data_IF_871861910671
#
_entry.id   IF_871861910671
#
_cell.length_a   1.000
_cell.length_b   1.000
_cell.length_c   1.000
_cell.angle_alpha   90.00
_cell.angle_beta   90.00
_cell.angle_gamma   90.00
#
_symmetry.space_group_name_H-M   'P 1'
#
loop_
_entity.id
_entity.type
_entity.pdbx_description
1 polymer ?
#
# COMPACT_ATOMS: atom_id res chain seq x y z
N UNK A 1 70.48 25.83 24.18
CA UNK A 1 71.13 26.10 25.75
C UNK A 1 70.78 24.73 26.11
N UNK A 2 72.12 24.03 26.21
CA UNK A 2 72.85 23.71 27.12
C UNK A 2 71.75 22.73 28.34
N UNK A 3 72.07 21.44 29.07
CA UNK A 3 74.07 20.60 28.51
C UNK A 3 73.41 18.96 28.74
N UNK A 4 73.95 18.36 28.50
CA UNK A 4 74.51 17.22 28.87
C UNK A 4 75.22 17.22 30.55
N UNK A 5 74.87 16.27 30.60
CA UNK A 5 75.81 15.00 31.97
C UNK A 5 76.14 14.05 31.61
N UNK A 6 76.93 13.50 31.07
CA UNK A 6 77.72 11.76 31.45
C UNK A 6 77.76 11.97 32.89
N UNK A 7 78.02 10.35 33.39
CA UNK A 7 78.24 9.73 34.25
C UNK A 7 78.78 8.27 34.11
N UNK A 8 79.87 8.16 33.87
CA UNK A 8 80.74 7.01 33.65
C UNK A 8 80.49 5.88 35.05
N UNK A 9 81.26 4.57 34.94
CA UNK A 9 81.96 3.20 35.60
C UNK A 9 81.38 3.01 36.63
N UNK A 10 81.11 1.84 36.04
CA UNK A 10 81.22 0.73 37.43
C UNK A 10 81.31 -1.17 37.09
N UNK A 11 82.55 -1.40 36.66
CA UNK A 11 83.30 -2.47 36.26
C UNK A 11 83.31 -3.25 37.48
N UNK A 12 82.55 -4.31 37.86
CA UNK A 12 83.35 -5.35 38.70
C UNK A 12 83.18 -6.88 37.68
N UNK A 13 83.45 -7.92 38.85
CA UNK A 13 84.42 -8.91 37.88
C UNK A 13 83.86 -10.28 37.06
N UNK A 14 84.63 -10.94 36.39
CA UNK A 14 84.53 -12.12 35.62
C UNK A 14 84.79 -13.14 36.88
N UNK A 15 83.60 -13.84 37.51
CA UNK A 15 83.73 -14.81 38.29
C UNK A 15 82.64 -15.81 38.57
N UNK A 16 81.62 -15.25 37.94
CA UNK A 16 80.41 -16.13 38.22
C UNK A 16 79.49 -16.64 36.60
N UNK A 17 80.57 -16.57 36.14
CA UNK A 17 79.95 -17.27 34.62
C UNK A 17 80.28 -18.62 34.66
N UNK A 18 81.46 -19.28 34.92
CA UNK A 18 82.15 -20.72 34.85
C UNK A 18 80.92 -21.66 36.01
N UNK A 19 80.37 -21.25 36.78
CA UNK A 19 79.34 -22.40 37.99
C UNK A 19 78.41 -22.53 37.46
N UNK A 20 77.66 -22.03 36.38
CA UNK A 20 76.14 -21.82 35.41
C UNK A 20 76.29 -22.93 34.00
N UNK A 21 77.44 -23.38 33.54
CA UNK A 21 77.64 -23.70 32.15
C UNK A 21 77.60 -25.59 32.73
N UNK A 22 78.00 -26.20 33.80
CA UNK A 22 77.58 -27.64 34.28
C UNK A 22 76.39 -27.59 34.66
N UNK A 23 75.21 -26.88 35.05
CA UNK A 23 74.24 -27.66 35.46
C UNK A 23 73.25 -28.31 34.41
N UNK A 24 73.36 -28.28 33.28
CA UNK A 24 72.59 -28.64 32.30
C UNK A 24 73.20 -29.22 31.04
N UNK A 25 74.01 -30.09 31.44
CA UNK A 25 74.02 -31.57 30.66
C UNK A 25 72.65 -32.67 31.04
N UNK A 26 71.88 -32.23 30.56
CA UNK A 26 70.48 -33.12 30.70
C UNK A 26 70.84 -33.90 29.20
N UNK A 27 70.78 -35.37 29.77
CA UNK A 27 70.83 -36.85 28.84
C UNK A 27 69.90 -36.65 27.78
N UNK A 28 70.29 -37.00 26.73
CA UNK A 28 70.03 -37.11 25.63
C UNK A 28 69.72 -38.76 25.94
N UNK A 29 67.98 -38.67 26.16
CA UNK A 29 67.40 -40.03 26.60
C UNK A 29 66.67 -40.20 25.05
N UNK A 30 67.02 -40.49 23.93
CA UNK A 30 66.53 -41.14 22.91
C UNK A 30 65.03 -42.15 23.09
N UNK A 31 64.25 -41.41 23.31
CA UNK A 31 62.67 -42.23 23.32
C UNK A 31 61.86 -42.01 21.93
N UNK A 32 62.04 -43.45 21.28
CA UNK A 32 61.49 -43.54 20.31
C UNK A 32 59.89 -43.86 20.44
N UNK A 33 59.70 -42.71 20.33
CA UNK A 33 57.52 -42.82 20.40
C UNK A 33 57.87 -42.45 19.05
N UNK A 34 57.76 -43.05 18.07
CA UNK A 34 56.77 -42.84 16.96
C UNK A 34 55.13 -42.78 17.16
N UNK A 35 54.86 -41.67 17.70
CA UNK A 35 53.12 -40.98 18.00
C UNK A 35 53.00 -40.25 16.53
N UNK A 36 52.88 -41.19 15.11
CA UNK A 36 53.12 -40.02 13.78
C UNK A 36 51.75 -39.20 14.29
N UNK A 37 51.93 -37.98 14.89
CA UNK A 37 50.59 -37.10 14.84
C UNK A 37 49.88 -37.24 14.30
N UNK A 38 48.53 -38.14 13.62
CA UNK A 38 47.55 -37.58 12.56
C UNK A 38 47.01 -35.98 12.96
N UNK A 39 47.29 -35.28 13.62
CA UNK A 39 47.21 -33.91 13.63
C UNK A 39 47.32 -32.65 12.38
N UNK A 40 48.65 -32.95 11.83
CA UNK A 40 48.69 -31.94 11.00
C UNK A 40 47.95 -32.60 9.75
N UNK A 41 47.81 -33.74 9.37
CA UNK A 41 46.68 -33.88 8.17
C UNK A 41 45.55 -33.94 8.42
N UNK A 42 45.18 -33.93 9.61
CA UNK A 42 43.43 -33.73 9.99
C UNK A 42 43.10 -32.01 9.16
N UNK A 43 44.29 -31.34 9.88
CA UNK A 43 44.24 -29.61 9.97
C UNK A 43 44.16 -29.35 8.62
N UNK A 44 44.99 -29.91 7.63
CA UNK A 44 44.99 -29.70 6.30
C UNK A 44 43.62 -30.36 5.73
N UNK A 45 43.07 -31.80 5.65
CA UNK A 45 41.85 -31.72 5.53
C UNK A 45 40.80 -30.86 5.91
N UNK A 46 40.93 -30.57 7.12
CA UNK A 46 39.68 -29.70 7.68
C UNK A 46 39.83 -27.83 6.71
N UNK A 47 41.30 -27.67 6.38
CA UNK A 47 40.83 -26.38 5.94
C UNK A 47 40.71 -26.40 4.09
N UNK A 48 41.62 -27.70 3.69
CA UNK A 48 41.03 -27.90 2.29
C UNK A 48 38.74 -28.06 2.58
N UNK A 49 38.44 -28.86 3.07
CA UNK A 49 37.17 -28.76 3.12
C UNK A 49 36.46 -27.25 3.21
N UNK A 50 37.20 -26.39 4.05
CA UNK A 50 36.79 -25.47 4.68
C UNK A 50 36.59 -23.92 3.32
N UNK A 51 37.97 -24.51 2.57
CA UNK A 51 38.09 -23.68 1.54
C UNK A 51 37.52 -24.05 -0.07
N UNK A 52 37.08 -25.40 0.06
CA UNK A 52 36.00 -25.75 -0.79
C UNK A 52 34.58 -25.34 -0.55
N UNK A 53 33.93 -25.44 0.49
CA UNK A 53 33.32 -25.09 0.93
C UNK A 53 33.02 -23.39 0.60
N UNK A 54 33.59 -22.47 1.13
CA UNK A 54 33.95 -21.59 1.00
C UNK A 54 33.81 -21.10 -0.60
N UNK A 55 34.60 -21.82 -1.21
CA UNK A 55 34.48 -21.61 -2.97
C UNK A 55 32.88 -22.09 -3.68
N UNK A 56 31.96 -22.98 -2.82
CA UNK A 56 31.35 -23.10 -3.38
C UNK A 56 30.28 -22.14 -3.30
N UNK A 57 30.19 -21.89 -1.86
CA UNK A 57 29.18 -20.71 -1.17
C UNK A 57 29.86 -19.57 -2.62
N UNK A 58 30.51 -19.05 -2.59
CA UNK A 58 31.39 -17.87 -3.53
C UNK A 58 30.72 -18.05 -5.06
N UNK A 59 30.39 -19.50 -5.53
CA UNK A 59 29.91 -19.78 -7.04
C UNK A 59 28.69 -19.20 -6.80
N UNK A 60 28.53 -20.07 -5.60
CA UNK A 60 26.55 -19.85 -5.47
C UNK A 60 25.93 -18.74 -5.30
N UNK A 61 26.79 -17.51 -4.50
CA UNK A 61 26.63 -16.31 -4.34
C UNK A 61 26.75 -15.35 -6.24
N UNK A 62 27.79 -16.22 -6.89
CA UNK A 62 27.73 -15.46 -8.08
C UNK A 62 27.33 -15.65 -9.21
N UNK A 63 26.50 -16.88 -8.81
CA UNK A 63 25.28 -17.80 -10.00
C UNK A 63 24.12 -17.50 -9.19
N UNK A 64 23.41 -16.86 -8.25
CA UNK A 64 22.51 -16.19 -7.82
C UNK A 64 22.55 -14.93 -7.95
N UNK A 65 23.54 -13.83 -7.75
CA UNK A 65 23.74 -12.70 -8.71
C UNK A 65 23.25 -12.33 -9.98
N UNK A 66 23.97 -13.55 -10.87
CA UNK A 66 24.22 -13.46 -12.07
C UNK A 66 22.67 -14.01 -12.39
N UNK A 67 21.52 -14.61 -11.64
CA UNK A 67 20.55 -15.17 -12.19
C UNK A 67 19.28 -14.13 -11.57
N UNK A 68 19.92 -12.99 -10.97
CA UNK A 68 19.07 -11.65 -10.04
C UNK A 68 18.46 -12.07 -8.87
N UNK A 69 19.06 -13.25 -8.46
CA UNK A 69 18.49 -13.81 -6.77
C UNK A 69 19.42 -13.11 -5.85
N UNK A 70 18.76 -11.86 -5.15
CA UNK A 70 19.70 -11.08 -4.23
C UNK A 70 19.15 -11.91 -3.01
N UNK A 71 20.52 -12.56 -2.40
CA UNK A 71 20.59 -12.88 -1.32
C UNK A 71 20.47 -12.12 0.08
N UNK A 72 20.11 -11.38 -0.18
CA UNK A 72 20.08 -10.15 0.56
C UNK A 72 18.66 -9.19 0.04
N UNK A 73 17.68 -9.00 1.51
CA UNK A 73 16.53 -8.11 1.26
C UNK A 73 16.61 -6.69 1.16
N UNK A 74 15.90 -6.14 1.45
CA UNK A 74 16.13 -4.70 1.11
C UNK A 74 17.50 -3.75 1.76
N UNK A 75 17.51 -2.80 2.28
CA UNK A 75 18.75 -1.90 2.34
C UNK A 75 18.14 -1.68 3.63
N UNK A 76 18.68 -1.90 4.68
CA UNK A 76 18.38 -1.01 5.95
C UNK A 76 18.01 -0.08 5.91
N UNK A 77 18.19 1.03 5.36
CA UNK A 77 17.94 2.33 5.60
C UNK A 77 16.45 2.61 4.73
N UNK A 78 15.75 1.76 4.12
CA UNK A 78 14.53 1.24 2.94
C UNK A 78 13.44 0.88 3.92
N UNK A 79 13.96 -0.18 5.07
CA UNK A 79 13.11 -0.75 5.94
C UNK A 79 13.22 0.10 7.21
N UNK A 80 13.94 0.54 7.76
CA UNK A 80 13.45 2.15 8.65
C UNK A 80 13.15 3.50 7.86
N UNK A 81 13.29 3.40 6.73
CA UNK A 81 11.96 4.86 6.85
C UNK A 81 10.50 3.95 6.38
N UNK A 82 10.29 3.04 5.93
CA UNK A 82 8.82 1.98 6.33
C UNK A 82 8.44 2.12 7.40
N UNK A 83 9.31 1.56 8.48
CA UNK A 83 8.84 1.60 9.97
C UNK A 83 8.58 2.82 10.20
N UNK A 84 9.43 4.05 9.98
CA UNK A 84 8.74 5.55 10.42
C UNK A 84 7.85 5.69 9.71
N UNK A 85 7.44 5.24 8.57
CA UNK A 85 5.89 5.90 7.63
C UNK A 85 4.69 5.14 8.36
N UNK A 86 5.28 3.81 9.05
CA UNK A 86 4.05 2.43 8.84
C UNK A 86 3.83 3.86 11.06
N UNK A 87 4.57 4.23 11.66
CA UNK A 87 4.40 3.91 12.67
C UNK A 87 3.66 5.99 12.56
N UNK A 88 4.25 6.56 11.72
CA UNK A 88 3.34 8.58 11.58
C UNK A 88 2.13 7.89 11.04
N UNK A 89 1.88 7.04 10.27
CA UNK A 89 -0.08 6.80 10.08
C UNK A 89 -0.61 5.63 11.08
N UNK A 90 0.12 5.09 12.18
CA UNK A 90 -0.58 4.69 12.70
C UNK A 90 -0.77 2.75 12.54
N UNK A 91 -0.03 2.64 11.39
CA UNK A 91 -0.38 1.51 10.54
C UNK A 91 0.44 -0.02 11.75
N UNK A 92 1.09 0.34 11.92
CA UNK A 92 1.97 -0.69 13.24
C UNK A 92 0.99 -0.77 14.50
N UNK A 93 0.29 0.24 14.44
CA UNK A 93 -1.00 -0.69 15.82
C UNK A 93 -2.23 -1.37 15.35
N UNK A 94 -1.89 -1.42 14.12
CA UNK A 94 -3.19 -2.25 13.63
C UNK A 94 -2.44 -3.55 13.52
N UNK A 95 -3.13 -4.43 13.99
CA UNK A 95 -2.99 -6.15 14.19
C UNK A 95 -3.88 -6.90 13.84
N UNK A 96 -3.82 -7.90 13.24
CA UNK A 96 -4.68 -8.93 12.63
C UNK A 96 -5.59 -8.62 11.54
N UNK A 97 -5.33 -7.57 10.89
CA UNK A 97 -6.38 -7.43 9.42
C UNK A 97 -4.55 -7.17 8.55
N UNK A 98 -5.23 -7.32 7.55
CA UNK A 98 -4.03 -7.75 6.27
C UNK A 98 -4.60 -7.36 4.72
N UNK A 99 -5.95 -6.69 4.96
CA UNK A 99 -6.98 -6.63 3.47
C UNK A 99 -7.80 -7.97 2.78
N UNK A 100 -7.72 -8.52 3.36
CA UNK A 100 -8.18 -10.13 3.21
C UNK A 100 -9.81 -10.18 3.07
N UNK A 101 -10.36 -10.25 2.16
CA UNK A 101 -11.67 -9.91 1.72
C UNK A 101 -12.26 -8.81 1.07
N UNK A 102 -11.12 -7.53 0.89
CA UNK A 102 -11.47 -6.92 -0.55
C UNK A 102 -10.68 -7.03 -2.08
N UNK A 103 -11.47 -6.15 -2.55
CA UNK A 103 -10.86 -6.67 -4.02
C UNK A 103 -10.49 -5.10 -4.57
N UNK A 104 -9.05 -4.79 -4.53
CA UNK A 104 -8.34 -3.72 -4.59
C UNK A 104 -7.80 -3.66 -6.47
N UNK A 105 -8.50 -2.22 -7.25
CA UNK A 105 -7.73 -1.83 -8.20
C UNK A 105 -6.59 -1.72 -8.63
N UNK A 106 -5.92 -1.76 -9.14
CA UNK A 106 -4.70 -0.69 -9.63
C UNK A 106 -4.51 -0.10 -10.64
N UNK A 107 -4.60 0.79 -11.21
CA UNK A 107 -4.95 1.23 -12.75
C UNK A 107 -3.38 2.28 -12.97
N UNK A 108 -2.89 2.02 -13.72
CA UNK A 108 -1.17 2.15 -13.61
C UNK A 108 -0.47 1.64 -14.54
N UNK A 109 1.15 1.06 -14.84
CA UNK A 109 1.68 0.87 -15.80
C UNK A 109 2.06 -0.46 -15.95
N UNK A 110 1.53 -1.29 -15.32
CA UNK A 110 1.88 -3.00 -15.08
C UNK A 110 1.30 -3.12 -13.46
N UNK A 111 2.61 -4.38 -14.12
CA UNK A 111 3.12 -5.10 -12.31
C UNK A 111 4.10 -5.84 -12.84
N UNK A 112 5.62 -6.42 -12.24
CA UNK A 112 6.46 -7.08 -12.59
C UNK A 112 6.24 -8.34 -11.48
N UNK A 113 5.54 -9.43 -11.58
CA UNK A 113 5.05 -10.50 -10.62
C UNK A 113 6.93 -11.42 -10.25
N UNK A 114 7.34 -11.38 -11.59
CA UNK A 114 8.68 -11.55 -11.04
C UNK A 114 9.82 -11.46 -10.21
N UNK A 115 9.05 -9.99 -9.51
CA UNK A 115 10.26 -9.23 -8.32
C UNK A 115 9.89 -10.47 -7.01
N UNK A 116 11.06 -9.97 -6.09
CA UNK A 116 10.98 -10.92 -5.02
C UNK A 116 10.16 -10.91 -4.09
N UNK A 117 9.34 -10.09 -3.71
CA UNK A 117 8.54 -9.60 -3.11
C UNK A 117 7.56 -9.57 -3.24
N UNK A 118 7.30 -10.22 -4.55
CA UNK A 118 5.82 -10.27 -5.17
C UNK A 118 5.91 -11.93 -5.61
N UNK A 119 6.74 -12.47 -5.02
CA UNK A 119 6.03 -14.02 -5.63
C UNK A 119 4.92 -15.07 -4.96
N UNK A 120 4.79 -14.58 -4.32
CA UNK A 120 3.49 -14.83 -3.23
C UNK A 120 2.18 -14.39 -4.29
N UNK A 121 2.39 -13.53 -4.60
CA UNK A 121 0.91 -13.18 -5.15
C UNK A 121 0.39 -13.67 -6.50
N UNK A 122 -0.62 -13.83 -6.70
CA UNK A 122 -1.73 -14.38 -7.48
C UNK A 122 -2.65 -13.08 -7.81
N UNK A 123 -2.80 -12.84 -8.80
CA UNK A 123 -3.50 -11.46 -9.40
C UNK A 123 -4.78 -11.78 -9.44
N UNK A 124 -5.79 -11.46 -9.01
CA UNK A 124 -7.72 -11.55 -9.10
C UNK A 124 -7.91 -11.12 -10.56
N UNK A 125 -7.46 -10.51 -11.13
CA UNK A 125 -7.47 -10.42 -13.05
C UNK A 125 -6.20 -9.27 -13.44
N UNK A 126 -6.53 -9.31 -14.60
CA UNK A 126 -5.16 -8.38 -15.17
C UNK A 126 -5.53 -8.01 -16.70
N UNK A 127 -5.81 -6.58 -16.65
CA UNK A 127 -6.17 -5.48 -18.01
C UNK A 127 -5.15 -5.52 -18.68
N UNK A 128 -4.52 -5.51 -20.02
CA UNK A 128 -4.05 -4.26 -20.83
C UNK A 128 -4.61 -3.63 -21.89
N UNK A 129 -4.76 -2.75 -21.61
CA UNK A 129 -5.51 -1.46 -22.48
C UNK A 129 -4.42 -1.18 -23.74
N UNK A 130 -3.13 -1.27 -23.09
CA UNK A 130 -2.47 -0.35 -24.33
C UNK A 130 -1.89 -1.37 -25.45
N UNK A 131 -1.33 -2.85 -25.13
CA UNK A 131 -1.04 -3.51 -26.02
C UNK A 131 -2.11 -4.92 -25.96
N UNK A 132 -2.62 -4.91 -25.54
CA UNK A 132 -3.87 -6.24 -24.78
C UNK A 132 -3.05 -7.50 -24.24
N UNK A 133 -1.88 -7.46 -23.84
CA UNK A 133 -0.56 -8.73 -24.06
C UNK A 133 -1.97 -9.38 -22.65
N UNK A 134 -2.45 -10.85 -22.65
CA UNK A 134 -2.22 -11.54 -21.42
C UNK A 134 -1.48 -11.74 -20.46
N UNK A 135 -0.22 -12.23 -20.42
CA UNK A 135 0.45 -11.79 -19.39
C UNK A 135 1.22 -10.45 -18.42
N UNK A 136 0.56 -10.63 -17.28
CA UNK A 136 0.79 -9.56 -16.77
C UNK A 136 2.57 -9.10 -16.92
N UNK A 137 3.06 -7.53 -16.69
CA UNK A 137 4.40 -7.07 -17.09
C UNK A 137 4.15 -5.29 -16.82
N UNK A 138 5.39 -5.32 -16.39
CA UNK A 138 5.60 -3.62 -16.15
C UNK A 138 6.44 -2.97 -17.05
N UNK A 139 6.29 -2.59 -18.02
CA UNK A 139 7.70 -2.04 -18.53
C UNK A 139 8.10 -0.84 -18.22
N UNK A 140 7.43 0.33 -17.58
CA UNK A 140 7.69 1.68 -16.93
C UNK A 140 8.31 1.23 -15.90
N UNK A 141 7.57 0.80 -14.41
CA UNK A 141 8.09 0.24 -13.54
C UNK A 141 6.96 1.05 -12.27
N UNK A 142 6.64 2.32 -12.76
CA UNK A 142 5.63 2.44 -11.55
C UNK A 142 4.51 1.73 -10.61
N UNK A 143 4.23 1.01 -11.93
CA UNK A 143 2.61 0.15 -11.04
C UNK A 143 3.19 -0.59 -10.12
N UNK A 144 4.53 -1.52 -10.55
CA UNK A 144 4.99 -2.27 -9.38
C UNK A 144 5.36 -1.55 -8.52
N UNK A 145 5.73 -0.40 -7.98
CA UNK A 145 6.25 0.54 -7.27
C UNK A 145 4.70 0.81 -6.58
N UNK A 146 4.34 1.09 -7.11
CA UNK A 146 2.92 1.06 -6.35
C UNK A 146 1.61 -0.29 -6.10
N UNK A 147 2.28 -1.00 -6.25
CA UNK A 147 1.44 -2.49 -5.80
C UNK A 147 2.39 -2.97 -4.58
N UNK A 148 3.98 -2.67 -4.83
CA UNK A 148 4.80 -2.81 -3.45
C UNK A 148 4.30 -2.67 -2.61
N UNK A 149 4.06 -1.21 -2.29
CA UNK A 149 3.32 -0.41 -0.73
C UNK A 149 2.25 -0.99 -0.66
N UNK A 150 1.35 -1.78 -1.54
CA UNK A 150 0.19 -2.53 -0.81
C UNK A 150 0.39 -3.54 0.05
N UNK A 151 0.85 -4.70 -1.47
CA UNK A 151 1.12 -6.03 -1.40
C UNK A 151 2.24 -6.88 -0.89
N UNK A 152 3.43 -6.78 -1.06
CA UNK A 152 4.50 -6.58 -1.18
C UNK A 152 4.95 -7.41 0.46
N UNK A 153 5.66 -9.00 0.26
CA UNK A 153 6.01 -9.69 1.18
C UNK A 153 7.65 -9.86 1.08
N UNK A 154 8.17 -10.30 2.36
CA UNK A 154 9.42 -10.91 2.82
C UNK A 154 10.85 -10.03 2.42
N UNK A 155 10.45 -8.88 2.03
CA UNK A 155 11.59 -7.53 1.77
C UNK A 155 10.76 -6.36 2.62
N UNK A 156 10.51 -5.45 1.91
CA UNK A 156 9.33 -4.79 1.87
C UNK A 156 8.17 -5.22 2.62
N UNK A 157 7.36 -4.51 3.65
CA UNK A 157 6.13 -4.61 3.90
C UNK A 157 4.44 -3.99 3.45
N UNK A 158 3.94 -4.25 2.78
CA UNK A 158 3.17 -4.02 2.19
C UNK A 158 1.89 -3.67 3.16
N UNK A 159 0.91 -2.91 2.95
CA UNK A 159 0.10 -2.26 3.71
C UNK A 159 -1.01 -3.03 3.90
N UNK A 160 -1.01 -3.82 2.89
CA UNK A 160 -2.81 -4.82 3.03
C UNK A 160 -2.22 -6.07 2.20
N UNK A 161 -1.54 -6.44 2.78
CA UNK A 161 -0.97 -8.02 1.62
C UNK A 161 -1.96 -9.38 1.67
N UNK A 162 -3.04 -9.44 2.22
CA UNK A 162 -3.77 -9.92 2.01
C UNK A 162 -5.51 -9.74 0.81
N UNK A 163 -5.35 -8.41 0.11
CA UNK A 163 -6.24 -8.04 -0.68
C UNK A 163 -6.29 -9.08 -2.28
N UNK A 164 -7.13 -8.81 -2.73
CA UNK A 164 -7.33 -9.72 -4.10
C UNK A 164 -7.16 -8.80 -4.68
N UNK A 165 -6.18 -8.38 -6.10
CA UNK A 165 -5.14 -7.38 -6.25
C UNK A 165 -5.76 -8.01 -7.88
N UNK A 166 -6.71 -6.77 -8.58
CA UNK A 166 -6.89 -6.20 -10.01
C UNK A 166 -5.22 -5.24 -10.34
N UNK A 167 -5.14 -5.89 -11.36
CA UNK A 167 -4.00 -4.72 -12.12
C UNK A 167 -4.48 -4.47 -13.65
N UNK A 168 -4.35 -3.14 -14.04
CA UNK A 168 -5.12 -2.64 -15.09
C UNK A 168 -4.13 -2.01 -15.83
N UNK A 169 -3.52 -1.86 -16.72
CA UNK A 169 -2.38 -1.53 -17.67
C UNK A 169 -2.85 -0.37 -18.76
N UNK A 170 -3.11 0.87 -17.97
CA UNK A 170 -3.39 2.03 -18.76
C UNK A 170 -2.36 2.77 -19.11
N UNK A 171 -0.73 2.86 -18.42
CA UNK A 171 -0.23 3.60 -18.86
C UNK A 171 1.14 3.08 -19.82
N UNK A 172 1.79 4.07 -20.63
CA UNK A 172 2.57 3.01 -21.61
C UNK A 172 4.03 2.97 -20.83
N UNK A 173 5.27 2.66 -21.71
CA UNK A 173 6.26 2.46 -21.36
C UNK A 173 6.71 3.84 -20.84
N UNK A 174 6.85 5.36 -21.49
CA UNK A 174 6.81 6.31 -21.37
C UNK A 174 6.00 7.01 -20.33
N UNK A 175 5.47 5.92 -19.39
CA UNK A 175 5.06 6.71 -18.38
C UNK A 175 3.53 7.74 -18.91
N UNK A 176 2.93 7.65 -20.31
CA UNK A 176 1.98 7.99 -20.72
C UNK A 176 0.37 7.25 -20.67
N UNK A 177 -0.45 7.93 -20.68
CA UNK A 177 -1.58 7.47 -20.31
C UNK A 177 -2.72 8.48 -21.09
N UNK A 178 -3.65 8.08 -21.96
CA UNK A 178 -5.33 8.62 -22.10
C UNK A 178 -5.68 8.76 -21.45
N UNK A 179 -7.03 9.79 -21.17
CA UNK A 179 -8.15 9.66 -20.20
C UNK A 179 -8.85 8.46 -21.33
N UNK A 180 -8.72 8.11 -22.27
CA UNK A 180 -9.52 7.13 -22.71
C UNK A 180 -9.30 5.95 -21.84
N UNK A 181 -7.94 5.76 -22.33
CA UNK A 181 -7.08 3.98 -21.73
C UNK A 181 -7.47 4.07 -20.21
N UNK A 182 -7.24 5.13 -19.31
CA UNK A 182 -7.51 5.21 -18.13
C UNK A 182 -9.01 5.27 -17.64
N UNK A 183 -10.05 5.39 -18.59
CA UNK A 183 -11.37 5.42 -18.65
C UNK A 183 -11.38 3.91 -18.90
N UNK A 184 -11.37 3.37 -20.21
CA UNK A 184 -11.70 1.89 -20.14
C UNK A 184 -10.98 1.16 -18.54
N UNK A 185 -9.81 1.10 -18.07
CA UNK A 185 -9.09 0.72 -16.76
C UNK A 185 -10.05 0.51 -15.57
N UNK A 186 -10.63 1.62 -15.78
CA UNK A 186 -11.91 2.48 -14.32
C UNK A 186 -12.73 1.04 -14.52
N UNK A 187 -13.60 1.81 -15.48
CA UNK A 187 -14.89 0.53 -16.30
C UNK A 187 -14.36 -1.07 -16.05
N UNK A 188 -13.50 -1.36 -16.51
CA UNK A 188 -13.41 -2.21 -16.39
C UNK A 188 -13.31 -3.15 -15.09
N UNK A 189 -12.08 -2.24 -13.95
CA UNK A 189 -11.96 -2.28 -12.26
C UNK A 189 -14.00 -2.37 -11.53
N UNK A 190 -14.53 -1.68 -12.57
CA UNK A 190 -15.89 -1.56 -11.84
C UNK A 190 -16.31 -3.34 -12.23
N UNK A 191 -16.62 -3.68 -13.67
CA UNK A 191 -16.96 -4.95 -14.33
C UNK A 191 -16.87 -5.73 -13.47
N UNK A 192 -15.49 -6.18 -12.73
CA UNK A 192 -14.82 -7.14 -11.98
C UNK A 192 -15.22 -6.83 -10.56
N UNK A 193 -15.64 -6.17 -10.22
CA UNK A 193 -16.86 -5.69 -8.77
C UNK A 193 -15.65 -5.08 -7.81
N UNK A 194 -14.48 -4.11 -8.19
CA UNK A 194 -13.82 -4.02 -7.32
C UNK A 194 -14.42 -3.04 -6.28
N UNK A 195 -13.54 -2.70 -5.03
CA UNK A 195 -14.42 -2.15 -3.60
C UNK A 195 -13.93 -1.00 -3.58
N UNK A 196 -12.07 -1.32 -4.17
CA UNK A 196 -11.59 0.20 -4.21
C UNK A 196 -10.68 0.50 -5.26
N UNK A 197 -10.63 1.38 -6.22
CA UNK A 197 -9.90 1.78 -7.00
C UNK A 197 -8.57 2.70 -6.57
N UNK A 198 -7.30 2.46 -7.36
CA UNK A 198 -6.63 3.03 -6.90
C UNK A 198 -5.91 3.88 -8.23
N UNK A 199 -6.12 4.88 -7.90
CA UNK A 199 -5.53 5.91 -9.42
C UNK A 199 -4.26 6.90 -9.05
N UNK A 200 -2.98 6.24 -8.83
CA UNK A 200 -1.98 7.07 -8.80
C UNK A 200 -1.16 7.82 -9.64
N UNK A 201 -2.15 8.46 -10.58
CA UNK A 201 -2.29 9.43 -11.60
C UNK A 201 -2.31 10.66 -11.20
N UNK A 202 -1.18 11.28 -12.08
CA UNK A 202 -1.13 13.10 -11.73
C UNK A 202 -0.05 13.62 -11.57
N UNK A 203 0.55 14.44 -12.37
CA UNK A 203 1.30 15.60 -11.64
C UNK A 203 2.83 15.21 -11.43
N UNK A 204 3.67 14.41 -12.64
CA UNK A 204 5.08 14.67 -12.41
C UNK A 204 5.27 15.03 -14.11
N UNK A 205 6.58 15.98 -14.63
CA UNK A 205 7.15 16.42 -15.24
C UNK A 205 7.07 15.01 -16.74
N UNK A 206 5.84 14.66 -16.92
CA UNK A 206 5.87 12.94 -18.03
C UNK A 206 4.71 12.48 -17.79
N UNK A 207 4.12 13.01 -16.68
CA UNK A 207 2.04 12.32 -17.05
C UNK A 207 1.66 13.80 -17.48
N UNK A 208 2.05 14.26 -18.86
CA UNK A 208 1.54 15.38 -19.36
C UNK A 208 -0.23 14.96 -19.72
N UNK A 209 -0.99 14.92 -18.87
CA UNK A 209 -2.14 15.50 -19.16
C UNK A 209 -2.27 16.76 -19.57
N UNK A 210 -1.95 16.86 -20.81
CA UNK A 210 -1.71 18.17 -21.24
C UNK A 210 -3.46 18.58 -21.56
N UNK A 211 -3.65 19.40 -20.42
CA UNK A 211 -4.49 20.36 -20.75
C UNK A 211 -6.18 19.72 -21.32
N UNK A 212 -6.44 19.15 -21.61
CA UNK A 212 -7.76 18.61 -21.63
C UNK A 212 -8.24 17.62 -20.82
N UNK A 213 -9.28 17.72 -19.68
CA UNK A 213 -9.90 16.79 -19.20
C UNK A 213 -11.10 16.39 -20.50
N UNK A 214 -10.92 15.45 -20.93
CA UNK A 214 -11.91 14.82 -21.71
C UNK A 214 -12.83 14.18 -20.43
N UNK A 215 -14.13 14.90 -20.50
CA UNK A 215 -15.36 14.12 -20.13
C UNK A 215 -15.35 12.97 -19.57
N UNK A 216 -14.14 11.75 -20.51
CA UNK A 216 -14.20 10.09 -20.26
C UNK A 216 -14.23 9.73 -19.06
N UNK A 217 -12.57 10.17 -18.30
CA UNK A 217 -11.91 9.62 -17.60
C UNK A 217 -12.98 10.17 -16.02
N UNK A 218 -13.25 11.57 -15.78
CA UNK A 218 -14.20 12.28 -14.92
C UNK A 218 -15.73 11.47 -14.79
N UNK A 219 -16.16 11.38 -16.44
CA UNK A 219 -17.50 10.34 -16.27
C UNK A 219 -17.62 8.81 -15.85
N UNK A 220 -16.38 7.88 -16.25
CA UNK A 220 -16.05 6.95 -16.00
C UNK A 220 -15.65 6.60 -14.04
N UNK A 221 -14.87 7.44 -13.70
CA UNK A 221 -15.11 7.87 -12.27
C UNK A 221 -16.22 8.04 -11.45
N UNK A 222 -16.48 8.68 -11.83
CA UNK A 222 -18.28 8.92 -11.62
C UNK A 222 -19.36 7.73 -11.51
N UNK A 223 -19.01 6.92 -12.44
CA UNK A 223 -20.08 5.72 -12.63
C UNK A 223 -19.60 5.05 -11.66
N UNK A 224 -18.73 4.64 -11.33
CA UNK A 224 -17.36 3.86 -10.31
C UNK A 224 -18.27 4.07 -8.53
N UNK A 225 -18.06 5.60 -8.32
CA UNK A 225 -18.55 6.22 -7.00
C UNK A 225 -19.77 5.82 -7.15
N UNK A 226 -20.82 5.93 -8.31
CA UNK A 226 -22.58 5.66 -7.92
C UNK A 226 -22.72 4.50 -8.03
N UNK A 227 -21.73 3.59 -8.51
CA UNK A 227 -21.62 2.07 -8.27
C UNK A 227 -21.42 1.74 -6.63
N UNK A 228 -21.04 2.62 -5.90
CA UNK A 228 -20.15 2.33 -4.56
C UNK A 228 -18.69 2.09 -4.27
N UNK A 229 -17.99 2.11 -5.53
CA UNK A 229 -16.43 2.05 -5.12
C UNK A 229 -15.95 3.12 -5.14
N UNK A 230 -15.06 3.05 -4.25
CA UNK A 230 -14.07 4.05 -3.41
C UNK A 230 -12.97 4.35 -4.45
N UNK A 231 -12.92 5.35 -4.84
CA UNK A 231 -11.76 5.74 -5.65
C UNK A 231 -10.41 6.71 -5.17
N UNK A 232 -9.65 6.14 -4.98
CA UNK A 232 -8.45 7.21 -4.36
C UNK A 232 -7.46 7.62 -5.31
N UNK A 233 -7.58 9.21 -5.20
CA UNK A 233 -6.59 9.41 -6.57
C UNK A 233 -5.42 10.61 -5.79
N UNK A 234 -4.56 10.43 -6.40
CA UNK A 234 -3.26 11.49 -6.04
C UNK A 234 -3.20 13.52 -6.56
N UNK A 235 -3.17 13.88 -5.27
CA UNK A 235 -3.56 15.25 -5.96
C UNK A 235 -2.50 16.02 -6.92
N UNK A 236 -1.55 15.69 -6.98
CA UNK A 236 -0.41 16.44 -8.05
C UNK A 236 1.20 16.32 -7.22
N UNK A 237 2.04 16.57 -8.10
CA UNK A 237 2.97 16.86 -7.97
C UNK A 237 4.06 18.33 -8.13
N UNK A 238 2.77 19.35 -7.77
CA UNK A 238 3.45 20.58 -9.11
C UNK A 238 3.96 21.31 -7.86
N UNK A 239 3.30 20.90 -6.53
CA UNK A 239 4.21 21.86 -5.57
C UNK A 239 3.64 23.39 -5.20
N UNK A 240 4.87 23.71 -4.83
CA UNK A 240 4.71 25.33 -5.05
C UNK A 240 4.71 26.40 -6.24
N UNK A 241 5.24 25.76 -7.42
CA UNK A 241 4.59 25.95 -8.77
C UNK A 241 3.17 25.89 -9.34
N UNK A 242 2.30 25.03 -8.50
CA UNK A 242 1.03 24.79 -8.66
C UNK A 242 0.33 26.33 -8.74
N UNK A 243 -0.70 26.04 -9.74
CA UNK A 243 -1.00 27.17 -10.87
C UNK A 243 -3.05 27.02 -10.36
N UNK A 244 -3.21 25.75 -9.50
CA UNK A 244 -4.90 25.68 -9.41
C UNK A 244 -5.38 24.75 -8.76
N UNK A 245 -6.05 24.14 -8.44
CA UNK A 245 -6.77 22.63 -8.26
C UNK A 245 -5.67 21.31 -7.90
N UNK A 246 -6.27 20.62 -7.26
CA UNK A 246 -5.42 19.28 -7.22
C UNK A 246 -5.64 18.55 -8.78
N UNK A 247 -5.11 17.56 -9.16
CA UNK A 247 -5.03 16.91 -10.48
C UNK A 247 -6.12 16.32 -10.28
N UNK A 248 -7.26 16.31 -11.62
CA UNK A 248 -8.30 15.13 -12.57
C UNK A 248 -7.74 14.20 -12.44
N UNK A 249 -8.31 12.82 -11.41
CA UNK A 249 -9.96 12.85 -11.15
C UNK A 249 -10.02 13.10 -9.54
N UNK A 250 -8.60 13.39 -8.75
CA UNK A 250 -8.36 13.86 -7.57
C UNK A 250 -9.29 14.64 -7.05
N UNK A 251 -9.58 15.71 -8.10
CA UNK A 251 -10.89 17.08 -8.28
C UNK A 251 -11.82 16.66 -8.34
N UNK A 252 -12.38 15.25 -8.28
CA UNK A 252 -13.85 15.23 -8.40
C UNK A 252 -14.52 14.97 -6.76
N UNK A 253 -15.63 15.27 -6.58
CA UNK A 253 -16.55 15.81 -5.11
C UNK A 253 -15.62 14.37 -4.24
N UNK A 254 -16.62 13.24 -4.66
CA UNK A 254 -16.56 11.94 -3.71
C UNK A 254 -15.34 11.10 -3.86
N UNK A 255 -14.05 11.46 -4.41
CA UNK A 255 -13.15 10.95 -4.89
C UNK A 255 -12.22 11.20 -3.54
N UNK A 256 -11.24 10.56 -2.74
CA UNK A 256 -10.56 10.57 -1.87
C UNK A 256 -9.20 10.79 -2.42
N UNK A 257 -8.74 12.06 -2.39
CA UNK A 257 -7.75 12.84 -2.84
C UNK A 257 -6.78 13.13 -1.87
N UNK A 258 -5.50 12.44 -2.53
CA UNK A 258 -4.34 12.26 -0.99
C UNK A 258 -3.09 13.01 -1.93
N UNK A 259 -2.57 14.04 -0.66
CA UNK A 259 -1.59 14.85 -1.04
C UNK A 259 -0.75 14.07 -0.10
N UNK A 260 0.43 14.87 0.34
CA UNK A 260 1.54 14.36 0.26
C UNK A 260 2.74 14.67 1.71
N UNK A 261 3.15 13.66 2.70
CA UNK A 261 3.83 14.04 3.80
C UNK A 261 4.94 13.75 3.95
N UNK A 262 5.66 14.13 4.64
CA UNK A 262 7.57 13.80 5.21
C UNK A 262 7.75 12.58 5.71
N UNK A 263 8.62 11.85 5.80
CA UNK A 263 8.98 11.25 7.19
C UNK A 263 9.05 11.94 8.74
N UNK A 264 8.95 12.81 8.50
CA UNK A 264 8.81 13.59 9.63
C UNK A 264 7.53 14.95 9.74
N UNK A 265 6.21 13.85 9.19
CA UNK A 265 5.29 14.59 9.26
C UNK A 265 4.69 16.06 9.12
N UNK A 266 6.08 16.60 8.11
CA UNK A 266 5.82 17.82 7.49
C UNK A 266 5.40 17.52 6.17
N UNK A 267 4.63 18.54 5.90
CA UNK A 267 3.91 18.85 4.45
C UNK A 267 5.53 18.33 3.13
N UNK A 268 5.33 17.25 2.27
CA UNK A 268 5.88 16.90 1.10
C UNK A 268 6.15 18.27 0.15
N UNK A 269 7.08 19.34 -0.07
CA UNK A 269 6.69 20.35 -0.79
C UNK A 269 6.57 20.34 -2.26
N UNK A 270 6.38 19.06 -2.84
CA UNK A 270 6.08 18.63 -4.07
C UNK A 270 4.39 18.25 -4.40
N UNK A 271 3.84 18.48 -3.03
CA UNK A 271 1.89 18.12 -3.18
C UNK A 271 1.70 19.17 -3.57
N UNK A 272 0.74 18.76 -4.96
CA UNK A 272 -0.22 20.18 -5.00
C UNK A 272 -1.87 20.25 -3.96
N UNK A 273 -1.59 21.53 -4.54
CA UNK A 273 -2.65 22.16 -3.22
C UNK A 273 -4.06 21.87 -3.73
N UNK A 274 -4.68 22.17 -2.86
CA UNK A 274 -6.67 22.85 -2.95
C UNK A 274 -6.81 23.93 -3.47
N UNK A 275 -7.19 24.25 -4.77
CA UNK A 275 -7.82 25.80 -5.00
C UNK A 275 -9.46 25.66 -4.62
N UNK A 276 -9.80 25.85 -3.13
CA UNK A 276 -11.00 25.80 -2.57
C UNK A 276 -11.96 27.29 -2.40
N UNK A 277 -11.15 28.45 -3.56
CA UNK A 277 -11.94 29.63 -3.83
C UNK A 277 -12.29 29.69 -4.54
N UNK A 278 -12.55 28.75 -5.77
CA UNK A 278 -12.96 28.71 -7.10
C UNK A 278 -12.60 29.66 -8.03
N UNK A 279 -12.30 29.01 -9.19
CA UNK A 279 -12.36 30.63 -10.06
C UNK A 279 -13.10 30.52 -11.02
N UNK A 280 -13.11 31.98 -11.46
CA UNK A 280 -14.06 32.03 -12.05
C UNK A 280 -14.11 31.95 -13.77
N UNK A 281 -12.36 31.26 -14.12
CA UNK A 281 -12.66 30.91 -15.47
C UNK A 281 -11.24 30.28 -15.76
N UNK A 282 -11.15 28.85 -16.60
CA UNK A 282 -11.92 28.76 -17.56
C UNK A 282 -13.11 27.91 -17.03
N UNK A 283 -13.14 26.93 -15.70
CA UNK A 283 -13.96 26.35 -14.94
C UNK A 283 -14.51 26.88 -13.39
N UNK A 284 -15.34 27.27 -13.78
CA UNK A 284 -16.05 28.23 -12.29
C UNK A 284 -16.23 26.81 -11.63
N UNK A 285 -14.89 26.58 -10.53
CA UNK A 285 -15.65 25.85 -9.22
C UNK A 285 -16.21 25.96 -7.96
N UNK A 286 -17.49 26.25 -7.49
CA UNK A 286 -17.62 26.49 -6.12
C UNK A 286 -17.03 25.82 -5.52
N UNK A 287 -17.16 26.76 -4.13
CA UNK A 287 -16.38 26.07 -3.51
C UNK A 287 -16.85 24.92 -2.70
N UNK A 288 -15.93 24.26 -2.37
CA UNK A 288 -16.35 22.92 -1.73
C UNK A 288 -16.55 22.90 0.09
N UNK A 289 -17.37 22.05 0.16
CA UNK A 289 -17.46 21.83 1.37
C UNK A 289 -17.42 20.52 2.13
N UNK A 290 -17.20 20.62 3.43
CA UNK A 290 -17.03 19.57 4.29
C UNK A 290 -18.13 18.45 3.98
N UNK A 291 -17.01 17.15 3.76
CA UNK A 291 -16.16 16.40 4.17
C UNK A 291 -15.25 16.21 2.76
N UNK A 292 -15.53 17.29 1.59
CA UNK A 292 -15.66 17.11 0.38
C UNK A 292 -14.24 17.94 0.12
N UNK A 293 -13.47 18.80 0.60
CA UNK A 293 -12.38 19.75 0.43
C UNK A 293 -11.16 19.21 0.17
N UNK A 294 -10.20 19.33 -0.66
CA UNK A 294 -9.48 18.79 -1.30
C UNK A 294 -7.95 19.57 -0.67
N UNK A 295 -6.80 18.37 -0.77
CA UNK A 295 -6.72 17.17 -0.28
C UNK A 295 -7.63 16.57 0.55
N UNK A 296 -8.29 15.63 0.55
CA UNK A 296 -9.14 15.01 1.78
C UNK A 296 -8.11 14.84 2.92
N UNK A 297 -6.88 14.44 2.89
CA UNK A 297 -5.97 13.96 3.42
C UNK A 297 -4.24 14.00 2.96
N UNK A 298 -3.11 13.72 3.87
CA UNK A 298 -1.82 13.61 3.15
C UNK A 298 -1.35 12.17 3.74
N UNK A 299 -0.88 11.43 2.85
CA UNK A 299 0.05 10.26 3.26
C UNK A 299 1.32 10.20 3.03
N UNK A 300 2.23 9.53 3.31
CA UNK A 300 3.38 8.95 2.82
C UNK A 300 3.57 9.51 1.62
N UNK A 301 4.83 10.38 1.18
CA UNK A 301 5.26 10.75 -0.51
C UNK A 301 6.46 10.88 -0.33
N UNK A 302 7.39 11.29 0.66
CA UNK A 302 8.64 11.72 0.46
C UNK A 302 9.73 10.91 0.22
N UNK A 303 10.32 10.27 -0.35
CA UNK A 303 11.49 9.03 -0.17
C UNK A 303 10.82 7.88 0.66
N UNK A 304 9.46 7.68 -0.26
CA UNK A 304 8.96 6.16 0.03
C UNK A 304 9.65 4.91 -0.37
N UNK A 305 9.51 3.61 0.50
CA UNK A 305 10.60 2.45 -0.05
C UNK A 305 9.50 2.36 -1.07
N UNK A 306 9.85 1.75 -2.41
CA UNK A 306 9.23 1.09 -3.30
C UNK A 306 10.10 -0.06 -3.89
N UNK A 307 9.08 -0.95 -4.56
CA UNK A 307 9.75 -2.05 -5.45
C UNK A 307 10.48 -1.20 -6.93
N UNK A 308 11.49 -2.10 -7.51
CA UNK A 308 12.10 -1.84 -8.99
C UNK A 308 11.60 -3.06 -9.78
N UNK A 309 10.80 -2.24 -10.46
CA UNK A 309 10.87 -3.74 -11.91
C UNK A 309 12.08 -3.76 -12.70
N UNK A 310 11.45 -4.98 -12.96
CA UNK A 310 12.82 -5.54 -13.97
C UNK A 310 14.22 -5.76 -13.49
N UNK A 311 14.14 -5.85 -12.27
CA UNK A 311 15.27 -6.74 -11.07
C UNK A 311 16.31 -5.44 -11.91
N UNK A 312 16.06 -4.56 -12.72
CA UNK A 312 17.04 -4.01 -13.28
C UNK A 312 18.55 -4.70 -13.87
N UNK A 313 18.41 -4.49 -15.02
CA UNK A 313 20.25 -5.67 -14.95
C UNK A 313 21.54 -5.71 -14.71
N UNK A 314 21.06 -4.42 -13.50
CA UNK A 314 22.20 -4.25 -12.29
C UNK A 314 21.44 -5.19 -10.60
N UNK A 315 20.57 -5.74 -10.58
CA UNK A 315 19.89 -6.70 -9.34
C UNK A 315 19.86 -5.48 -8.43
N UNK A 316 19.22 -4.38 -8.60
CA UNK A 316 18.53 -3.73 -8.14
C UNK A 316 16.77 -3.87 -7.58
N UNK A 317 16.39 -4.76 -7.09
CA UNK A 317 14.80 -4.57 -6.71
C UNK A 317 14.21 -3.86 -5.51
N UNK A 318 15.00 -2.76 -4.91
CA UNK A 318 14.12 -1.97 -4.03
C UNK A 318 15.28 -0.77 -4.17
N UNK A 319 14.42 0.54 -4.07
CA UNK A 319 14.64 2.11 -4.09
C UNK A 319 13.11 2.73 -3.09
N UNK A 320 13.57 3.90 -3.59
CA UNK A 320 12.51 5.15 -3.18
C UNK A 320 12.16 5.56 -3.93
N UNK A 321 10.74 6.31 -3.82
CA UNK A 321 10.11 7.02 -5.13
C UNK A 321 9.55 8.41 -3.90
N UNK A 322 9.28 9.31 -4.62
CA UNK A 322 8.53 10.06 -4.13
C UNK A 322 7.29 11.44 -5.23
N UNK A 323 6.29 11.00 -4.61
CA UNK A 323 4.81 11.64 -5.11
C UNK A 323 4.06 11.59 -4.56
N UNK A 324 3.03 11.91 -4.93
CA UNK A 324 1.47 12.05 -3.91
C UNK A 324 0.81 10.40 -4.89
N UNK A 325 1.33 9.99 -5.51
CA UNK A 325 1.20 8.56 -6.60
C UNK A 325 1.41 7.46 -5.36
N UNK A 326 2.74 7.49 -4.00
CA UNK A 326 3.14 6.51 -2.99
C UNK A 326 1.77 7.12 -1.86
N UNK A 327 1.34 8.43 -1.98
CA UNK A 327 0.35 8.24 -0.83
C UNK A 327 -0.41 7.99 -1.47
N UNK A 328 -1.82 7.65 -2.12
CA UNK A 328 -2.82 7.26 -2.67
C UNK A 328 -2.13 5.99 -2.69
N UNK A 329 -1.39 4.78 -3.08
CA UNK A 329 -1.41 3.43 -3.35
C UNK A 329 -1.40 3.04 -1.39
N UNK A 330 -0.97 3.98 -0.38
CA UNK A 330 -0.51 3.83 0.99
C UNK A 330 -1.78 3.81 1.65
N UNK A 331 -2.82 4.80 1.36
CA UNK A 331 -4.24 4.76 1.35
C UNK A 331 -4.81 4.24 0.85
N UNK A 332 -4.65 3.50 -0.33
CA UNK A 332 -5.42 2.56 -1.08
C UNK A 332 -5.34 0.81 -0.14
N UNK A 333 -4.29 0.70 0.61
CA UNK A 333 -3.84 0.05 1.20
C UNK A 333 -4.75 0.26 2.97
N UNK A 334 -4.35 1.13 3.14
CA UNK A 334 -5.04 1.35 4.51
C UNK A 334 -6.63 1.30 4.40
N UNK A 335 -7.07 1.51 3.92
CA UNK A 335 -8.68 1.11 3.36
C UNK A 335 -9.34 -0.09 3.06
N UNK A 336 -8.42 -0.45 2.71
CA UNK A 336 -7.97 -1.86 2.63
C UNK A 336 -8.64 -2.98 4.35
N UNK A 337 -7.83 -2.54 4.85
CA UNK A 337 -7.63 -2.67 6.04
C UNK A 337 -9.27 -2.47 6.63
N UNK A 338 -9.55 -1.07 6.66
CA UNK A 338 -11.15 -0.36 7.00
C UNK A 338 -12.29 -1.58 6.60
N UNK A 339 -11.85 -2.03 5.27
CA UNK A 339 -12.78 -2.65 4.54
C UNK A 339 -13.00 -4.24 5.01
N UNK A 340 -12.02 -4.57 5.31
CA UNK A 340 -11.67 -5.91 6.00
C UNK A 340 -12.49 -5.86 7.79
N UNK A 341 -12.08 -4.74 8.20
CA UNK A 341 -12.82 -5.01 9.51
C UNK A 341 -14.55 -4.41 9.57
N UNK A 342 -14.71 -3.75 8.56
CA UNK A 342 -16.07 -3.26 8.33
C UNK A 342 -16.64 -3.61 6.99
N UNK A 343 -16.73 -4.85 6.93
CA UNK A 343 -17.45 -5.20 5.80
C UNK A 343 -18.96 -5.40 5.06
N UNK A 344 -19.38 -4.33 6.21
CA UNK A 344 -20.92 -3.71 5.76
C UNK A 344 -20.37 -2.40 4.43
N UNK A 345 -19.48 -1.84 4.93
CA UNK A 345 -19.01 -0.75 4.08
C UNK A 345 -18.14 -0.72 2.75
N UNK A 346 -18.11 -2.02 2.35
CA UNK A 346 -17.51 -2.19 0.49
C UNK A 346 -19.07 -2.17 0.23
N UNK A 347 -18.79 -2.12 -1.51
CA UNK A 347 -19.44 -1.97 -2.11
C UNK A 347 -20.83 -2.65 -2.25
N UNK A 348 -20.76 -4.03 -1.96
CA UNK A 348 -21.51 -4.95 -1.89
C UNK A 348 -22.26 -4.97 -0.90
N UNK A 349 -21.56 -4.23 0.61
CA UNK A 349 -21.84 -4.36 2.11
C UNK A 349 -23.38 -3.86 2.42
N UNK A 350 -24.17 -4.39 3.36
CA UNK A 350 -25.15 -3.64 3.86
C UNK A 350 -25.54 -2.20 3.82
N UNK A 351 -24.08 -1.67 3.81
CA UNK A 351 -24.39 -0.31 4.29
C UNK A 351 -23.36 0.22 3.34
N UNK A 352 -23.15 -0.59 2.48
CA UNK A 352 -21.67 0.38 1.08
C UNK A 352 -22.89 1.05 -0.24
N UNK A 353 -22.06 1.71 -0.97
CA UNK A 353 -22.59 2.58 -1.71
C UNK A 353 -22.22 4.00 -1.82
N UNK A 354 -22.60 5.08 -2.19
CA UNK A 354 -22.37 6.73 -1.78
C UNK A 354 -22.11 6.55 -0.78
N UNK A 355 -23.06 6.44 0.62
CA UNK A 355 -22.82 6.62 1.67
C UNK A 355 -22.44 6.18 2.74
N UNK A 356 -21.67 5.19 2.32
CA UNK A 356 -20.55 4.40 2.73
C UNK A 356 -19.30 5.26 2.59
N UNK A 357 -18.92 6.01 1.22
CA UNK A 357 -18.17 6.67 0.77
C UNK A 357 -18.02 7.87 1.30
N UNK A 358 -19.07 8.73 1.70
CA UNK A 358 -19.39 9.75 2.46
C UNK A 358 -18.78 9.61 4.08
N UNK A 359 -19.34 8.65 4.50
CA UNK A 359 -19.08 8.14 6.00
C UNK A 359 -17.62 8.01 6.29
N UNK A 360 -17.01 7.38 4.81
CA UNK A 360 -15.99 7.42 5.49
C UNK A 360 -14.76 8.95 5.33
N UNK A 361 -15.34 9.41 4.20
CA UNK A 361 -14.63 10.95 4.01
C UNK A 361 -14.88 11.91 5.53
N UNK A 362 -16.07 11.46 6.00
CA UNK A 362 -16.44 12.15 7.64
C UNK A 362 -15.40 11.72 8.65
N UNK A 363 -15.43 10.25 8.66
CA UNK A 363 -14.12 9.48 9.79
C UNK A 363 -12.79 10.09 9.48
N UNK A 364 -12.86 10.59 7.73
CA UNK A 364 -11.25 11.24 7.92
C UNK A 364 -11.00 12.25 8.13
N UNK A 365 -11.86 12.73 8.07
CA UNK A 365 -12.10 14.53 8.30
C UNK A 365 -12.09 14.87 10.14
N UNK A 366 -12.59 13.67 10.29
CA UNK A 366 -12.95 13.44 12.06
C UNK A 366 -11.61 13.06 12.88
N UNK A 367 -10.86 11.98 12.29
CA UNK A 367 -9.77 11.17 12.48
C UNK A 367 -8.70 11.46 11.92
N UNK A 368 -8.02 12.43 11.61
CA UNK A 368 -6.68 12.71 10.90
C UNK A 368 -6.15 13.34 11.55
N UNK A 369 -4.47 13.13 11.63
CA UNK A 369 -3.91 13.64 12.59
C UNK A 369 -3.62 15.02 11.88
N UNK A 370 -3.89 16.35 12.78
CA UNK A 370 -4.09 17.91 12.32
C UNK A 370 -2.58 18.45 12.91
N UNK A 371 -2.24 19.25 11.46
CA UNK A 371 -0.65 19.83 12.08
C UNK A 371 -0.97 21.17 13.42
N UNK A 372 0.36 21.39 13.80
CA UNK A 372 0.05 22.09 14.97
C UNK A 372 -0.56 23.49 15.00
N UNK A 373 -1.74 23.57 15.37
CA UNK A 373 -2.71 25.02 15.37
C UNK A 373 -3.34 25.15 13.90
N UNK A 374 -3.47 23.80 13.25
CA UNK A 374 -4.92 23.65 12.42
C UNK A 374 -5.92 23.25 13.00
N UNK A 375 -7.59 23.90 12.55
CA UNK A 375 -8.65 23.92 13.61
C UNK A 375 -9.22 23.57 12.59
N UNK A 376 -8.96 23.36 11.39
CA UNK A 376 -10.31 23.15 9.90
C UNK A 376 -9.62 22.75 8.89
N UNK A 377 -9.87 22.32 8.01
CA UNK A 377 -9.14 21.95 6.18
C UNK A 377 -8.52 22.77 5.78
N UNK A 378 -7.43 22.38 5.94
CA UNK A 378 -5.88 23.23 5.12
C UNK A 378 -6.07 22.83 3.70
N UNK A 379 -5.62 23.57 2.88
CA UNK A 379 -5.85 23.21 1.39
C UNK A 379 -4.66 22.43 0.75
N UNK A 380 -3.49 22.49 2.19
CA UNK A 380 -2.57 21.88 1.85
C UNK A 380 -2.19 20.26 2.67
N UNK A 381 -2.53 20.23 3.72
CA UNK A 381 -2.82 19.53 4.88
C UNK A 381 -4.05 18.73 4.49
N UNK A 382 -4.46 18.72 3.86
CA UNK A 382 -6.04 18.32 3.57
C UNK A 382 -7.36 18.62 5.58
N UNK A 383 -7.48 17.40 5.91
CA UNK A 383 -7.68 17.42 7.04
C UNK A 383 -6.39 16.89 8.09
N UNK A 384 -5.25 16.49 7.37
CA UNK A 384 -4.37 16.08 8.24
C UNK A 384 -3.46 14.93 7.95
N UNK A 385 -2.84 14.43 8.58
CA UNK A 385 -2.18 13.04 8.36
C UNK A 385 -3.06 11.76 8.39
N UNK A 386 -3.29 10.72 7.50
CA UNK A 386 -3.52 9.59 7.98
C UNK A 386 -3.19 8.91 8.83
N UNK A 387 -4.47 8.17 10.04
CA UNK A 387 -3.98 7.84 11.02
C UNK A 387 -5.08 6.35 11.19
N UNK A 388 -4.78 5.19 10.11
CA UNK A 388 -5.51 4.53 10.18
C UNK A 388 -6.18 3.56 11.71
N UNK A 389 -5.67 3.38 12.97
CA UNK A 389 -5.56 3.25 14.24
C UNK A 389 -6.97 4.09 14.44
N UNK A 390 -6.63 5.50 14.26
CA UNK A 390 -7.96 6.06 14.98
C UNK A 390 -8.95 6.14 13.97
N UNK A 391 -8.96 5.75 12.61
CA UNK A 391 -9.81 5.29 11.79
C UNK A 391 -10.98 3.89 11.77
N UNK A 392 -9.81 3.30 12.47
CA UNK A 392 -10.72 1.95 13.16
C UNK A 392 -11.44 2.23 14.24
N UNK A 393 -10.62 2.60 15.04
CA UNK A 393 -11.15 2.75 16.35
C UNK A 393 -12.42 3.58 16.45
N UNK A 394 -12.54 4.33 15.70
CA UNK A 394 -14.04 5.33 15.54
C UNK A 394 -15.33 4.73 14.93
N UNK A 395 -15.13 4.02 14.26
CA UNK A 395 -16.21 2.95 14.13
C UNK A 395 -16.54 1.63 14.56
N UNK A 396 -15.22 1.23 15.89
CA UNK A 396 -15.72 0.06 16.76
C UNK A 396 -16.64 0.84 17.77
N UNK A 397 -16.22 1.99 17.96
CA UNK A 397 -17.10 2.67 19.42
C UNK A 397 -18.38 2.97 18.83
N UNK A 398 -18.51 3.36 18.01
CA UNK A 398 -19.52 4.02 17.07
C UNK A 398 -20.95 2.42 17.47
N UNK A 399 -20.34 1.18 17.10
CA UNK A 399 -21.03 0.10 16.79
C UNK A 399 -21.36 -0.40 18.41
N UNK A 400 -20.83 -0.15 19.55
CA UNK A 400 -20.81 -0.33 20.78
C UNK A 400 -22.04 0.82 20.98
N UNK A 401 -21.49 1.96 21.26
CA UNK A 401 -22.48 2.77 21.79
C UNK A 401 -23.81 2.34 20.86
N UNK A 402 -24.46 2.45 19.86
CA UNK A 402 -25.64 1.61 18.88
C UNK A 402 -26.33 0.26 19.41
N UNK A 403 -25.54 -0.58 19.89
CA UNK A 403 -25.44 -1.93 21.17
C UNK A 403 -25.93 -1.94 22.10
N UNK A 404 -25.53 -0.59 22.75
CA UNK A 404 -25.71 -0.79 24.26
C UNK A 404 -26.68 0.03 24.39
N UNK A 405 -27.28 1.26 23.41
CA UNK A 405 -28.64 1.56 22.89
C UNK A 405 -29.82 1.27 22.89
N UNK A 406 -29.40 0.07 21.79
CA UNK A 406 -30.58 -1.09 21.94
C UNK A 406 -31.20 -1.57 22.58
N UNK A 407 -29.80 -2.32 23.22
CA UNK A 407 -29.94 -3.82 24.78
C UNK A 407 -30.67 -2.50 25.76
N UNK A 408 -30.45 -1.01 25.66
CA UNK A 408 -31.26 -0.74 26.69
C UNK A 408 -32.24 -0.36 26.75
N UNK A 409 -32.69 0.43 25.32
CA UNK A 409 -33.99 0.31 24.90
C UNK A 409 -35.11 -1.13 25.16
N UNK A 410 -34.38 -1.97 25.16
CA UNK A 410 -34.99 -3.65 25.02
C UNK A 410 -35.10 -3.76 26.42
N UNK A 411 -34.34 -3.30 27.29
CA UNK A 411 -33.95 -3.19 29.27
C UNK A 411 -35.26 -2.83 29.27
N UNK A 412 -35.69 -1.40 28.76
CA UNK A 412 -36.49 -0.76 28.96
C UNK A 412 -38.34 -0.70 28.68
N UNK A 413 -38.26 -1.89 27.44
CA UNK A 413 -38.97 -2.05 27.21
C UNK A 413 -40.02 -3.65 27.76
N UNK A 414 -39.00 -3.98 28.57
CA UNK A 414 -38.96 -5.58 29.39
C UNK A 414 -39.66 -5.45 30.75
N UNK A 415 -39.40 -4.20 31.29
CA UNK A 415 -39.52 -3.54 32.98
C UNK A 415 -41.13 -3.13 32.85
N UNK A 416 -41.51 -2.49 31.47
CA UNK A 416 -43.10 -1.92 31.67
C UNK A 416 -44.28 -2.79 31.55
N UNK A 417 -43.62 -3.77 31.52
CA UNK A 417 -45.44 -4.37 31.65
C UNK A 417 -45.76 -5.95 32.63
N UNK A 418 -45.54 -5.39 34.06
CA UNK A 418 -46.14 -5.77 34.99
C UNK A 418 -46.96 -5.51 36.00
N UNK A 419 -47.98 -4.84 35.59
CA UNK A 419 -49.33 -4.30 36.39
C UNK A 419 -50.45 -4.43 35.27
N UNK A 420 -51.38 -5.26 35.44
CA UNK A 420 -53.29 -5.26 35.29
C UNK A 420 -53.34 -4.77 33.86
N UNK A 421 -53.91 -5.82 32.91
CA UNK A 421 -55.13 -5.53 32.02
C UNK A 421 -56.24 -6.95 32.51
N UNK A 422 -57.03 -6.47 33.21
CA UNK A 422 -57.76 -7.52 33.52
C UNK A 422 -58.82 -7.33 32.03
N UNK A 423 -59.19 -8.84 31.61
CA UNK A 423 -59.84 -9.43 30.12
C UNK A 423 -61.32 -8.39 30.40
N UNK A 424 -61.39 -8.04 28.83
CA UNK A 424 -62.37 -8.08 28.26
C UNK A 424 -62.68 -8.54 26.77
N UNK A 425 -63.04 -9.82 27.20
CA UNK A 425 -63.12 -10.56 25.26
C UNK A 425 -64.48 -9.88 24.75
N UNK A 426 -64.09 -8.69 23.56
CA UNK A 426 -65.27 -8.35 22.67
C UNK A 426 -64.62 -9.59 21.34
N UNK A 427 -65.77 -10.10 21.17
CA UNK A 427 -65.80 -11.21 19.81
C UNK A 427 -65.34 -10.41 18.83
N UNK A 428 -64.93 -10.91 17.55
CA UNK A 428 -64.32 -10.19 16.45
C UNK A 428 -65.00 -11.48 15.48
N UNK A 429 -65.72 -10.99 14.39
CA UNK A 429 -66.24 -11.51 13.26
C UNK A 429 -65.17 -12.38 12.39
N UNK A 430 -65.05 -13.14 11.97
CA UNK A 430 -64.60 -14.54 11.07
C UNK A 430 -64.98 -13.48 9.40
N UNK A 431 -63.46 -13.67 8.96
CA UNK A 431 -63.33 -13.10 7.32
C UNK A 431 -62.72 -14.11 6.92
N UNK A 432 -63.46 -14.62 6.11
CA UNK A 432 -63.23 -16.09 5.09
C UNK A 432 -61.62 -16.02 4.54
N UNK A 433 -60.99 -16.89 4.04
CA UNK A 433 -60.06 -16.91 3.63
C UNK A 433 -59.88 -16.72 1.90
N UNK A 434 -59.09 -15.69 1.33
CA UNK A 434 -59.09 -15.57 -0.47
C UNK A 434 -58.15 -16.30 -0.80
N UNK A 435 -58.89 -17.19 -2.33
CA UNK A 435 -58.40 -18.15 -2.64
C UNK A 435 -57.01 -17.52 -3.49
N UNK A 436 -55.81 -18.69 -3.18
CA UNK A 436 -55.02 -18.16 -4.51
C UNK A 436 -55.17 -18.49 -5.73
N UNK A 437 -55.05 -18.02 -7.02
CA UNK A 437 -54.72 -17.73 -8.27
C UNK A 437 -53.24 -17.80 -8.71
N UNK A 438 -52.94 -19.01 -9.09
CA UNK A 438 -51.96 -19.00 -10.24
C UNK A 438 -52.34 -18.92 -11.16
N UNK A 439 -51.21 -17.85 -11.89
CA UNK A 439 -51.11 -17.47 -13.82
C UNK A 439 -50.33 -15.96 -13.55
N UNK A 440 -49.42 -16.06 -14.58
CA UNK A 440 -48.80 -16.73 -15.71
C UNK A 440 -47.69 -16.13 -15.85
N UNK A 441 -46.59 -16.75 -15.86
CA UNK A 441 -45.00 -16.53 -16.80
C UNK A 441 -45.61 -16.31 -18.00
N UNK A 442 -44.97 -15.27 -18.57
CA UNK A 442 -43.76 -15.69 -19.90
C UNK A 442 -43.95 -14.28 -20.71
N UNK A 443 -42.99 -14.01 -21.24
CA UNK A 443 -42.35 -12.87 -22.46
C UNK A 443 -41.94 -11.35 -21.91
N UNK A 444 -40.45 -11.32 -21.92
CA UNK A 444 -40.01 -10.36 -22.05
C UNK A 444 -38.14 -10.76 -22.39
N UNK A 445 -38.26 -11.87 -22.51
CA UNK A 445 -36.32 -12.33 -23.38
C UNK A 445 -36.15 -12.45 -24.95
N UNK A 446 -37.16 -12.00 -25.18
CA UNK A 446 -37.19 -12.20 -26.67
C UNK A 446 -36.76 -10.55 -27.53
N UNK A 447 -37.14 -9.59 -27.03
CA UNK A 447 -37.27 -8.05 -27.87
C UNK A 447 -35.62 -7.60 -27.53
N UNK A 448 -34.55 -8.26 -26.92
CA UNK A 448 -32.95 -7.86 -26.89
C UNK A 448 -32.41 -8.29 -27.98
N UNK A 449 -32.45 -9.68 -28.06
CA UNK A 449 -31.82 -10.36 -28.93
C UNK A 449 -31.63 -9.69 -30.80
N UNK A 450 -32.97 -9.09 -31.03
CA UNK A 450 -33.37 -8.41 -32.44
C UNK A 450 -32.69 -7.16 -32.57
N UNK A 451 -32.23 -6.35 -31.09
CA UNK A 451 -31.86 -5.13 -31.87
C UNK A 451 -29.94 -5.33 -32.29
N UNK A 452 -29.16 -6.12 -31.56
CA UNK A 452 -28.02 -6.29 -31.63
C UNK A 452 -27.80 -7.16 -32.75
N UNK A 453 -28.34 -7.38 -33.64
CA UNK A 453 -28.67 -8.00 -34.56
C UNK A 453 -28.56 -7.07 -36.13
N UNK A 454 -29.33 -6.08 -35.85
CA UNK A 454 -29.81 -5.48 -36.93
C UNK A 454 -28.47 -4.04 -37.06
N UNK A 455 -27.56 -3.86 -36.00
CA UNK A 455 -26.90 -3.13 -35.69
C UNK A 455 -25.06 -3.34 -36.75
N UNK A 456 -25.58 -5.13 -36.72
CA UNK A 456 -24.26 -5.59 -37.07
C UNK A 456 -24.27 -5.85 -38.52
N UNK A 457 -25.39 -5.76 -39.23
CA UNK A 457 -25.62 -5.86 -40.71
C UNK A 457 -25.62 -3.95 -41.45
N UNK A 458 -25.51 -3.16 -40.81
CA UNK A 458 -25.66 -1.90 -40.78
C UNK A 458 -23.64 -0.99 -41.32
N UNK A 459 -22.93 -1.72 -41.04
CA UNK A 459 -21.52 -1.08 -40.84
C UNK A 459 -21.00 -1.81 -42.24
N UNK A 460 -21.20 -2.83 -43.01
CA UNK A 460 -20.68 -3.73 -43.91
C UNK A 460 -21.32 -3.00 -45.54
N UNK A 461 -20.97 -1.94 -45.50
CA UNK A 461 -21.36 -1.29 -46.65
C UNK A 461 -20.71 0.10 -47.36
#
# INVERSE_FOLDING_TARGET
MVSSDSGSLGSAPDSDIEAVSRAFEVRDEESDSEQGSAFPWLIRVVSGLIALLSIAVLLIWIWASMNGITLGGPPPTLTGWEESYRDLTGLDEVTGLDGSGVLLCIVDSGIELGHPDLDHLILAGWLDVIDNRTEPYDDEGHGTAMAGIIVARDGLRGNAQGVDLLVAKAIDEMGAGTDSSIAEAVDWCVEEQADIISLSLGGEQGFSFAGFSSDELEDSVQDALDEGVFVIAAAGNDGQDDDGDVSSPGSLEDVICVGGVTRQGNLWSGSSEGDNNGRLWPNPMLPRSDPNQKPELIAPAAEVPVLIAGGSGDGVWWGSASGTSAATAWVSGALALLLEEHPELQREGSEGGLSAIERVKELISENSQVDQGQTEHDDHFGYGILRIDLLLGSLSDSSSDAEESENSAISKLGHGTSNELQVERRKTPMVPPLISTKAAESSSSTERTNSIQRLKEATSR
#
